data_IF_502506027490
#
_entry.id   IF_502506027490
#
_cell.length_a   1.000
_cell.length_b   1.000
_cell.length_c   1.000
_cell.angle_alpha   90.00
_cell.angle_beta   90.00
_cell.angle_gamma   90.00
#
_symmetry.space_group_name_H-M   'P 1'
#
loop_
_entity.id
_entity.type
_entity.pdbx_description
1 polymer ?
#
# COMPACT_ATOMS: atom_id res chain seq x y z
N UNK A 1 -3.71 -3.41 -6.04
CA UNK A 1 -5.49 -3.52 -6.42
C UNK A 1 -6.67 -2.68 -5.35
N UNK A 2 -7.28 -1.94 -5.43
CA UNK A 2 -8.13 -1.06 -4.41
C UNK A 2 -9.02 -2.28 -4.56
N UNK A 3 -9.48 -2.88 -2.67
CA UNK A 3 -10.17 -4.03 -2.30
C UNK A 3 -11.03 -3.38 -1.69
N UNK A 4 -11.16 -2.41 -0.99
CA UNK A 4 -12.29 -1.49 -0.17
C UNK A 4 -12.34 0.11 -0.91
N UNK A 5 -13.80 -0.12 -1.15
CA UNK A 5 -13.90 1.16 -1.27
C UNK A 5 -14.76 2.29 -0.89
N UNK A 6 -14.78 2.76 -0.17
CA UNK A 6 -16.19 3.43 0.33
C UNK A 6 -16.94 4.40 -0.94
N UNK A 7 -18.48 4.39 -0.16
CA UNK A 7 -19.22 4.96 -1.21
C UNK A 7 -18.84 6.66 -0.93
N UNK A 8 -18.78 7.25 -0.10
CA UNK A 8 -18.38 8.65 0.14
C UNK A 8 -16.98 9.21 -0.02
N UNK A 9 -16.71 9.83 -0.48
CA UNK A 9 -15.08 9.88 -0.42
C UNK A 9 -14.87 11.22 0.90
N UNK A 10 -14.10 10.87 1.28
CA UNK A 10 -13.60 11.87 2.59
C UNK A 10 -12.78 12.64 2.13
N UNK A 11 -12.13 13.84 2.91
CA UNK A 11 -11.06 14.20 2.50
C UNK A 11 -9.34 13.50 1.91
N UNK A 12 -9.32 12.82 3.16
CA UNK A 12 -8.03 11.54 3.08
C UNK A 12 -8.45 10.50 2.51
N UNK A 13 -9.55 10.00 2.18
CA UNK A 13 -9.93 8.66 1.50
C UNK A 13 -10.13 7.65 3.20
N UNK A 14 -10.23 7.94 3.93
CA UNK A 14 -10.16 7.01 5.23
C UNK A 14 -11.02 5.73 4.83
N UNK A 15 -10.17 4.38 5.27
CA UNK A 15 -10.85 3.51 4.96
C UNK A 15 -10.45 3.01 3.60
N UNK A 16 -10.51 3.71 2.91
CA UNK A 16 -10.09 3.21 1.57
C UNK A 16 -8.69 1.80 1.44
N UNK A 17 -8.72 0.99 1.18
CA UNK A 17 -8.15 -0.17 1.27
C UNK A 17 -7.42 -1.60 -0.07
N UNK A 18 -6.35 -0.63 -0.10
CA UNK A 18 -5.22 -1.66 -0.99
C UNK A 18 -4.52 -2.96 -0.68
N UNK A 19 -4.55 -4.14 -1.64
CA UNK A 19 -4.12 -5.31 -1.75
C UNK A 19 -2.77 -4.70 -2.61
N UNK A 20 -1.60 -4.91 -2.07
CA UNK A 20 -0.34 -5.07 -2.54
C UNK A 20 0.34 -6.18 -2.60
N UNK A 21 1.16 -6.07 -3.99
CA UNK A 21 2.42 -7.53 -4.42
C UNK A 21 3.48 -6.88 -4.80
N UNK A 22 4.20 -6.24 -4.16
CA UNK A 22 5.08 -5.17 -4.74
C UNK A 22 6.48 -5.71 -4.84
N UNK A 23 7.60 -5.82 -5.97
CA UNK A 23 8.77 -5.93 -6.09
C UNK A 23 9.65 -5.50 -4.71
N UNK A 24 10.75 -5.89 -4.23
CA UNK A 24 12.21 -5.36 -3.69
C UNK A 24 12.99 -5.97 -4.60
N UNK A 25 13.66 -4.50 -4.48
CA UNK A 25 14.82 -4.37 -5.90
C UNK A 25 16.09 -3.87 -4.73
N UNK A 26 17.34 -4.06 -5.27
CA UNK A 26 18.16 -4.42 -4.70
C UNK A 26 18.65 -2.39 -4.35
N UNK A 27 18.36 -1.74 -5.86
CA UNK A 27 18.58 -0.48 -5.92
C UNK A 27 17.42 0.03 -6.66
N UNK A 28 17.65 1.11 -6.79
CA UNK A 28 16.37 1.79 -7.21
C UNK A 28 16.12 1.73 -8.55
N UNK A 29 17.23 1.55 -9.68
CA UNK A 29 16.87 1.28 -10.90
C UNK A 29 15.92 0.01 -11.18
N UNK A 30 14.64 0.19 -12.19
CA UNK A 30 13.65 -1.14 -12.39
C UNK A 30 14.58 -2.12 -13.22
N UNK A 31 15.96 -2.46 -13.33
CA UNK A 31 16.89 -3.90 -13.48
C UNK A 31 17.75 -4.06 -12.62
N UNK A 32 17.05 -3.74 -11.81
CA UNK A 32 18.52 -4.08 -10.55
C UNK A 32 17.59 -5.41 -10.10
N UNK A 33 18.09 -6.44 -9.36
CA UNK A 33 17.89 -7.19 -8.95
C UNK A 33 16.44 -7.35 -7.86
N UNK A 34 16.03 -8.35 -8.28
CA UNK A 34 14.90 -8.84 -7.12
C UNK A 34 15.53 -9.93 -6.32
N UNK A 35 15.43 -9.12 -4.85
CA UNK A 35 15.82 -9.57 -3.66
C UNK A 35 14.39 -10.03 -2.41
N UNK A 36 13.21 -9.84 -2.92
CA UNK A 36 12.21 -10.23 -2.53
C UNK A 36 10.68 -9.59 -2.78
N UNK A 37 9.87 -9.84 -2.14
CA UNK A 37 8.32 -9.12 -2.43
C UNK A 37 8.13 -8.77 -1.06
N UNK A 38 6.76 -7.48 -0.73
CA UNK A 38 6.70 -7.07 -0.15
C UNK A 38 5.04 -7.52 -0.08
N UNK A 39 4.13 -7.98 0.62
CA UNK A 39 3.03 -8.83 0.45
C UNK A 39 1.71 -8.19 1.29
N UNK A 40 0.61 -7.50 1.17
CA UNK A 40 -0.22 -7.39 2.01
C UNK A 40 -1.19 -6.09 1.64
N UNK A 41 -1.62 -4.91 2.71
CA UNK A 41 -2.39 -4.65 2.62
C UNK A 41 -2.35 -2.72 2.86
N UNK A 42 -2.09 -2.01 2.86
CA UNK A 42 -2.30 -0.50 3.06
C UNK A 42 -3.84 0.17 3.29
N UNK A 43 -3.98 0.84 3.96
CA UNK A 43 -5.38 1.35 4.04
C UNK A 43 -5.18 3.01 4.68
N UNK A 44 -5.73 3.72 4.54
CA UNK A 44 -5.99 4.90 4.77
C UNK A 44 -6.66 5.39 5.65
N UNK A 45 -5.78 5.84 6.90
CA UNK A 45 -6.32 5.62 7.97
C UNK A 45 -5.97 6.85 9.34
N UNK A 46 -5.88 7.91 8.38
CA UNK A 46 -6.47 9.05 8.99
C UNK A 46 -7.40 9.92 9.12
N UNK A 47 -7.95 10.92 9.65
CA UNK A 47 -9.10 11.28 9.60
C UNK A 47 -9.19 12.66 8.68
N UNK A 48 -8.14 13.43 9.33
CA UNK A 48 -7.42 15.12 8.97
C UNK A 48 -6.42 15.02 8.14
N UNK A 49 -5.56 14.32 7.92
CA UNK A 49 -4.10 13.97 6.49
C UNK A 49 -4.41 13.11 6.49
N UNK A 50 -3.35 13.16 4.98
CA UNK A 50 -2.99 11.97 4.63
C UNK A 50 -2.15 10.80 5.33
N UNK A 51 -2.75 9.88 5.77
CA UNK A 51 -1.57 8.87 6.96
C UNK A 51 -1.84 7.46 6.18
N UNK A 52 -0.91 6.61 5.98
CA UNK A 52 -1.71 5.07 5.99
C UNK A 52 -1.03 4.29 7.09
N UNK A 53 -1.97 2.97 7.17
CA UNK A 53 -1.57 1.80 7.60
C UNK A 53 -1.38 1.23 7.23
N UNK A 54 -0.13 0.42 7.38
CA UNK A 54 0.64 -1.12 6.37
C UNK A 54 0.57 -2.09 7.09
N UNK A 55 0.39 -3.05 6.46
CA UNK A 55 0.75 -4.17 7.49
C UNK A 55 0.95 -5.60 5.87
N UNK A 56 2.15 -6.15 6.18
CA UNK A 56 2.84 -6.92 5.14
C UNK A 56 3.77 -7.85 5.47
N UNK A 57 3.89 -9.04 4.91
CA UNK A 57 4.85 -9.88 4.98
C UNK A 57 5.95 -9.73 3.76
N UNK A 58 7.28 -10.22 4.08
CA UNK A 58 8.38 -10.24 3.59
C UNK A 58 8.29 -11.50 3.23
N UNK A 59 8.85 -11.75 1.65
CA UNK A 59 9.44 -12.93 0.97
C UNK A 59 10.24 -12.84 0.08
#
# INVERSE_FOLDING_TARGET
MQIIRLPNRTATSLGTTYLVDDPLIEKPEPTSELVGRAQGIYAFASQRDYGLLWQCRLS
#
